data_IF_778083023207
#
_entry.id   IF_778083023207
#
_cell.length_a   1.000
_cell.length_b   1.000
_cell.length_c   1.000
_cell.angle_alpha   90.00
_cell.angle_beta   90.00
_cell.angle_gamma   90.00
#
_symmetry.space_group_name_H-M   'P 1'
#
loop_
_entity.id
_entity.type
_entity.pdbx_description
1 polymer ?
#
# COMPACT_ATOMS: atom_id res chain seq x y z
N UNK A 1 -32.82 -57.40 -22.62
CA UNK A 1 -31.69 -56.85 -21.67
C UNK A 1 -31.32 -55.39 -21.30
N UNK A 2 -32.40 -54.26 -20.83
CA UNK A 2 -32.37 -52.82 -21.13
C UNK A 2 -31.38 -52.22 -19.98
N UNK A 3 -30.00 -51.54 -20.60
CA UNK A 3 -29.39 -50.76 -19.52
C UNK A 3 -29.77 -49.62 -19.53
N UNK A 4 -30.52 -49.33 -18.31
CA UNK A 4 -31.21 -47.94 -17.49
C UNK A 4 -29.88 -47.33 -17.04
N UNK A 5 -29.36 -46.34 -17.75
CA UNK A 5 -28.48 -45.55 -17.18
C UNK A 5 -29.30 -44.84 -16.18
N UNK A 6 -28.56 -44.65 -15.26
CA UNK A 6 -29.20 -43.45 -13.79
C UNK A 6 -28.66 -41.90 -14.54
N UNK A 7 -29.55 -41.17 -14.95
CA UNK A 7 -29.18 -39.79 -15.38
C UNK A 7 -29.52 -39.07 -14.51
N UNK A 8 -29.27 -39.04 -13.34
CA UNK A 8 -29.81 -38.24 -11.61
C UNK A 8 -28.32 -37.09 -11.61
N UNK A 9 -27.07 -38.10 -12.01
CA UNK A 9 -25.98 -37.64 -11.64
C UNK A 9 -25.11 -36.57 -12.85
N UNK A 10 -25.75 -36.33 -14.15
CA UNK A 10 -25.41 -35.49 -14.78
C UNK A 10 -25.92 -34.17 -14.88
N UNK A 11 -27.00 -33.47 -13.87
CA UNK A 11 -27.07 -32.34 -13.62
C UNK A 11 -26.94 -31.20 -12.66
N UNK A 12 -25.99 -31.96 -11.87
CA UNK A 12 -25.61 -31.15 -10.84
C UNK A 12 -24.77 -30.35 -10.62
N UNK A 13 -23.65 -31.15 -12.04
CA UNK A 13 -22.28 -30.16 -11.89
C UNK A 13 -22.70 -28.82 -12.86
N UNK A 14 -23.23 -28.57 -14.05
CA UNK A 14 -23.80 -26.99 -14.39
C UNK A 14 -24.44 -26.22 -13.12
N UNK A 15 -24.94 -26.66 -12.19
CA UNK A 15 -25.70 -25.81 -11.36
C UNK A 15 -24.49 -25.21 -10.52
N UNK A 16 -23.83 -25.95 -9.94
CA UNK A 16 -22.59 -25.50 -9.20
C UNK A 16 -21.53 -24.47 -10.02
N UNK A 17 -21.81 -24.23 -11.31
CA UNK A 17 -20.78 -23.82 -12.02
C UNK A 17 -21.26 -21.99 -12.11
N UNK A 18 -22.69 -21.73 -11.94
CA UNK A 18 -23.74 -20.91 -12.92
C UNK A 18 -23.33 -19.85 -10.91
N UNK A 19 -23.65 -20.36 -9.85
CA UNK A 19 -23.58 -19.87 -8.20
C UNK A 19 -22.29 -19.03 -8.21
N UNK A 20 -21.41 -19.26 -9.02
CA UNK A 20 -19.79 -18.78 -8.65
C UNK A 20 -19.51 -17.60 -9.29
N UNK A 21 -20.46 -16.92 -9.89
CA UNK A 21 -20.61 -15.77 -10.98
C UNK A 21 -20.96 -14.87 -11.01
N UNK A 22 -21.83 -14.56 -9.71
CA UNK A 22 -22.37 -13.07 -9.31
C UNK A 22 -21.29 -12.69 -8.74
N UNK A 23 -20.83 -11.20 -9.60
CA UNK A 23 -20.18 -10.87 -8.93
C UNK A 23 -20.62 -9.57 -8.29
N UNK A 24 -20.43 -9.74 -7.02
CA UNK A 24 -21.55 -8.63 -6.75
C UNK A 24 -20.45 -7.46 -6.28
N UNK A 25 -20.84 -6.39 -7.15
CA UNK A 25 -20.33 -5.12 -7.38
C UNK A 25 -20.82 -4.50 -5.34
N UNK A 26 -19.74 -4.83 -4.80
CA UNK A 26 -19.87 -3.88 -3.62
C UNK A 26 -19.33 -2.32 -4.18
N UNK A 27 -20.45 -1.51 -4.07
CA UNK A 27 -19.88 0.10 -3.63
C UNK A 27 -18.90 0.18 -2.34
N UNK A 28 -17.65 -0.11 -2.69
CA UNK A 28 -16.75 0.35 -1.20
C UNK A 28 -16.95 1.76 -1.37
N UNK A 29 -17.49 1.91 -0.21
CA UNK A 29 -17.46 3.03 0.63
C UNK A 29 -16.13 3.50 0.68
N UNK A 30 -15.49 4.52 0.37
CA UNK A 30 -14.15 4.69 0.35
C UNK A 30 -13.70 4.84 1.84
N UNK A 31 -13.86 4.05 2.71
CA UNK A 31 -12.97 3.76 4.24
C UNK A 31 -11.81 4.56 3.88
N UNK A 32 -10.98 4.61 5.51
CA UNK A 32 -9.90 5.50 5.15
C UNK A 32 -8.76 4.41 5.44
N UNK A 33 -7.78 4.81 4.29
CA UNK A 33 -6.79 3.45 4.10
C UNK A 33 -5.76 3.82 4.47
N UNK A 34 -5.25 2.51 5.40
CA UNK A 34 -4.05 2.41 6.51
C UNK A 34 -2.76 1.98 5.82
N UNK A 35 -1.60 3.24 5.41
CA UNK A 35 -0.43 2.70 4.82
C UNK A 35 0.45 2.39 6.04
N UNK A 36 0.73 0.51 6.79
CA UNK A 36 1.43 0.69 7.77
C UNK A 36 3.01 0.01 7.30
N UNK A 37 3.77 1.11 8.30
CA UNK A 37 5.16 0.54 7.78
C UNK A 37 5.52 -0.28 8.23
N UNK A 38 6.74 -0.98 7.25
CA UNK A 38 7.20 -2.65 7.29
C UNK A 38 7.74 -2.80 8.73
N UNK A 39 7.59 -1.85 9.92
CA UNK A 39 8.77 -2.18 11.06
C UNK A 39 7.37 -2.00 11.75
N UNK A 40 6.16 -1.98 11.30
CA UNK A 40 4.80 -2.26 12.27
C UNK A 40 4.76 -0.84 13.43
N UNK A 41 5.82 0.37 13.19
CA UNK A 41 5.98 1.45 14.23
C UNK A 41 5.06 2.92 13.92
N UNK A 42 4.76 3.08 12.77
CA UNK A 42 4.22 4.00 12.10
C UNK A 42 3.30 3.82 11.13
N UNK A 43 1.74 4.32 11.31
CA UNK A 43 1.00 4.19 10.20
C UNK A 43 0.77 5.71 9.34
N UNK A 44 0.39 5.62 8.40
CA UNK A 44 -0.12 6.77 7.96
C UNK A 44 -1.53 6.66 6.93
N UNK A 45 -2.78 7.39 7.87
CA UNK A 45 -4.28 7.14 7.45
C UNK A 45 -4.40 7.68 6.50
N UNK A 46 -5.03 7.46 5.20
CA UNK A 46 -5.02 8.28 4.24
C UNK A 46 -6.66 8.11 3.82
N UNK A 47 -7.07 9.33 4.63
CA UNK A 47 -8.78 10.25 3.98
C UNK A 47 -8.87 10.27 2.65
N UNK A 48 -10.18 9.82 1.91
CA UNK A 48 -10.43 10.38 1.09
C UNK A 48 -11.51 11.28 1.53
N UNK A 49 -11.75 12.62 0.86
CA UNK A 49 -12.61 14.33 1.42
C UNK A 49 -12.98 14.25 -0.09
N UNK A 50 -14.01 15.31 0.14
CA UNK A 50 -14.19 15.93 -1.22
C UNK A 50 -12.70 16.39 -1.58
N UNK A 51 -11.95 17.63 -0.99
CA UNK A 51 -10.77 18.04 -1.81
C UNK A 51 -9.90 17.07 -2.05
N UNK A 52 -9.84 16.17 -1.94
CA UNK A 52 -8.85 15.31 -2.31
C UNK A 52 -8.25 14.44 -1.30
N UNK A 53 -7.01 13.91 -0.64
CA UNK A 53 -6.63 13.58 0.05
C UNK A 53 -6.27 14.03 1.43
N UNK A 54 -6.36 13.29 2.71
CA UNK A 54 -6.25 13.95 3.82
C UNK A 54 -5.18 13.11 4.42
N UNK A 55 -3.98 13.42 5.28
CA UNK A 55 -3.29 12.32 5.87
C UNK A 55 -2.89 12.64 7.44
N UNK A 56 -2.77 11.52 8.28
CA UNK A 56 -2.74 11.68 9.46
C UNK A 56 -1.54 10.47 9.85
N UNK A 57 -0.51 10.69 10.68
CA UNK A 57 0.41 9.68 10.87
C UNK A 57 -0.03 9.24 12.67
N UNK A 58 0.15 8.63 12.65
CA UNK A 58 0.21 7.46 14.26
C UNK A 58 1.64 6.46 14.39
N UNK A 59 1.89 6.93 15.99
CA UNK A 59 3.10 6.00 16.11
C UNK A 59 2.45 4.75 16.76
N UNK A 60 2.30 3.89 16.73
CA UNK A 60 1.86 2.80 17.24
C UNK A 60 2.29 2.28 18.44
N UNK A 61 3.81 2.29 18.73
CA UNK A 61 4.28 1.53 20.04
C UNK A 61 4.75 2.70 21.05
N UNK A 62 4.20 2.81 22.15
CA UNK A 62 4.88 3.68 23.85
C UNK A 62 5.93 2.78 24.06
N UNK A 63 6.82 3.14 24.75
CA UNK A 63 7.57 4.42 24.57
C UNK A 63 8.39 4.28 23.16
N UNK A 64 8.17 4.83 21.84
CA UNK A 64 8.93 5.10 21.36
C UNK A 64 9.54 6.65 20.95
N UNK A 65 10.93 6.55 21.87
CA UNK A 65 11.74 7.16 20.80
C UNK A 65 11.51 7.96 19.81
N UNK A 66 10.78 7.55 19.19
CA UNK A 66 10.51 7.66 17.13
C UNK A 66 9.69 9.13 17.68
N UNK A 67 10.25 10.26 16.35
CA UNK A 67 9.81 11.19 16.33
C UNK A 67 9.84 11.56 14.52
N UNK A 68 8.75 11.89 13.71
CA UNK A 68 8.37 12.00 12.82
C UNK A 68 8.77 13.65 12.46
N UNK A 69 10.00 14.08 11.34
CA UNK A 69 10.38 15.19 11.11
C UNK A 69 9.90 15.72 10.08
N UNK A 70 9.69 14.60 9.12
CA UNK A 70 9.19 14.20 7.39
C UNK A 70 8.71 13.31 7.17
N UNK A 71 8.06 13.03 6.43
CA UNK A 71 7.72 12.07 5.24
C UNK A 71 6.99 12.43 4.00
N UNK A 72 7.22 11.69 3.40
CA UNK A 72 6.40 11.88 1.88
C UNK A 72 5.60 10.63 1.84
N UNK A 73 4.30 10.53 0.83
CA UNK A 73 3.71 9.47 0.39
C UNK A 73 3.05 9.73 -1.12
N UNK A 74 3.51 8.60 -1.73
CA UNK A 74 3.71 9.07 -3.38
C UNK A 74 1.77 8.73 -3.78
N UNK A 75 1.88 8.91 -4.95
CA UNK A 75 0.80 9.26 -5.41
C UNK A 75 0.93 9.04 -7.52
N UNK A 76 -0.05 8.71 -8.10
CA UNK A 76 0.04 9.42 -10.05
C UNK A 76 -0.90 9.89 -10.44
N UNK A 77 -1.29 11.30 -9.78
CA UNK A 77 -1.76 12.02 -9.34
C UNK A 77 -1.22 13.42 -9.52
N UNK A 78 -0.97 14.00 -10.52
CA UNK A 78 -0.37 15.27 -10.76
C UNK A 78 -1.32 16.13 -9.70
N UNK A 79 -0.76 17.09 -9.07
CA UNK A 79 -1.41 17.87 -8.38
C UNK A 79 -2.35 19.12 -9.40
N UNK A 80 -3.10 19.14 -9.69
CA UNK A 80 -3.73 20.12 -10.86
C UNK A 80 -4.93 21.18 -10.63
N UNK A 81 -4.48 22.29 -11.38
CA UNK A 81 -5.50 23.72 -11.16
C UNK A 81 -4.46 24.08 -9.79
N UNK A 82 -3.43 24.43 -9.53
CA UNK A 82 -2.60 24.95 -8.32
C UNK A 82 -2.81 24.35 -6.81
N UNK A 83 -3.54 23.35 -6.51
CA UNK A 83 -3.94 22.42 -5.71
C UNK A 83 -3.26 21.56 -4.98
N UNK A 84 -1.23 22.07 -5.03
CA UNK A 84 -0.29 21.22 -4.33
C UNK A 84 -0.64 21.23 -3.00
N UNK A 85 0.69 19.84 -2.57
CA UNK A 85 0.51 19.12 -1.30
C UNK A 85 0.47 20.34 -0.41
N UNK A 86 -0.08 20.27 0.62
CA UNK A 86 -0.26 21.64 1.12
C UNK A 86 -0.74 20.96 2.86
N UNK A 87 -0.44 21.82 3.82
CA UNK A 87 0.03 21.61 5.26
C UNK A 87 -0.68 22.51 6.00
N UNK A 88 -2.11 22.93 7.51
CA UNK A 88 -2.05 23.42 8.29
C UNK A 88 -1.07 23.56 9.34
N UNK A 89 -0.61 22.45 9.53
CA UNK A 89 0.43 22.24 10.80
C UNK A 89 1.66 23.70 10.91
N UNK A 90 1.31 23.58 12.27
CA UNK A 90 2.15 24.88 11.98
C UNK A 90 3.47 24.75 11.81
N UNK A 91 4.53 25.51 11.59
CA UNK A 91 6.31 25.47 11.16
C UNK A 91 6.54 24.17 10.38
N UNK A 92 5.20 23.41 9.55
CA UNK A 92 5.91 21.94 8.64
C UNK A 92 5.52 23.33 6.95
N UNK A 93 5.96 22.27 6.42
CA UNK A 93 5.61 22.53 4.88
C UNK A 93 5.64 21.88 4.02
N UNK A 94 5.11 21.55 2.88
CA UNK A 94 4.81 20.65 1.85
C UNK A 94 4.95 20.92 0.43
N UNK A 95 5.22 19.88 -0.53
CA UNK A 95 5.62 19.97 -1.80
C UNK A 95 5.37 18.43 -2.41
N UNK A 96 4.95 18.46 -3.82
CA UNK A 96 5.16 17.53 -4.67
C UNK A 96 5.83 17.66 -5.46
N UNK A 97 6.89 16.21 -5.60
CA UNK A 97 8.23 16.26 -5.85
C UNK A 97 8.23 15.09 -6.97
N UNK A 98 8.75 14.96 -7.99
CA UNK A 98 8.80 14.31 -9.05
C UNK A 98 10.08 13.44 -8.80
N UNK A 99 10.01 12.28 -9.29
CA UNK A 99 11.22 11.23 -9.27
C UNK A 99 12.77 12.06 -9.18
N UNK A 100 12.73 12.90 -10.66
CA UNK A 100 13.85 13.33 -10.19
C UNK A 100 14.16 14.40 -9.63
N UNK A 101 13.18 14.88 -8.99
CA UNK A 101 13.94 16.51 -7.84
C UNK A 101 13.65 15.39 -6.95
N UNK A 102 13.30 14.63 -6.39
CA UNK A 102 13.52 13.80 -5.01
C UNK A 102 15.02 13.20 -5.38
N UNK A 103 15.34 12.48 -6.53
CA UNK A 103 16.78 11.92 -6.70
C UNK A 103 17.74 12.92 -6.44
N UNK A 104 17.46 14.15 -6.96
CA UNK A 104 18.20 15.31 -6.91
C UNK A 104 18.43 16.15 -5.47
N UNK A 105 17.07 15.66 -4.64
CA UNK A 105 17.73 16.16 -3.26
C UNK A 105 17.88 15.06 -2.46
N UNK A 106 17.58 14.26 -2.20
CA UNK A 106 17.76 12.71 -1.47
C UNK A 106 18.50 11.47 -2.23
N UNK A 107 18.71 11.35 -3.87
CA UNK A 107 19.26 9.90 -4.20
C UNK A 107 20.62 9.82 -3.54
N UNK A 108 21.84 10.57 -2.64
CA UNK A 108 23.01 10.19 -2.56
C UNK A 108 22.87 10.17 -0.86
N UNK A 109 21.26 10.41 -0.49
CA UNK A 109 21.80 10.45 1.08
C UNK A 109 20.49 9.21 1.87
N UNK A 110 19.52 9.09 0.81
CA UNK A 110 18.33 8.36 2.03
C UNK A 110 18.33 7.22 0.80
N UNK A 111 17.79 7.62 -0.71
CA UNK A 111 17.83 6.22 -1.84
C UNK A 111 16.95 7.20 -2.97
N UNK A 112 16.90 6.12 -3.68
CA UNK A 112 16.08 6.86 -4.82
C UNK A 112 14.75 6.94 -4.66
N UNK A 113 13.60 7.12 -5.14
CA UNK A 113 12.34 7.64 -5.69
C UNK A 113 11.88 6.41 -5.66
N UNK A 114 12.45 5.59 -6.70
CA UNK A 114 12.20 4.22 -7.48
C UNK A 114 11.96 3.08 -6.11
N UNK A 115 13.15 3.54 -5.18
CA UNK A 115 13.11 2.21 -4.08
C UNK A 115 12.32 2.18 -2.78
N UNK A 116 11.53 3.09 -3.02
CA UNK A 116 10.44 3.87 -1.78
C UNK A 116 8.94 3.80 -2.22
N UNK A 117 8.97 4.16 -3.82
CA UNK A 117 7.47 4.19 -4.26
C UNK A 117 7.82 3.58 -5.69
N UNK A 118 8.04 2.88 -6.09
CA UNK A 118 8.21 2.21 -7.34
C UNK A 118 8.57 2.74 -8.47
N UNK A 119 7.14 2.23 -9.06
CA UNK A 119 6.79 3.07 -10.10
C UNK A 119 5.90 4.55 -10.76
N UNK A 120 5.70 4.75 -8.86
CA UNK A 120 4.90 6.09 -9.09
C UNK A 120 5.52 7.28 -9.64
N UNK A 121 4.30 8.37 -9.94
CA UNK A 121 4.91 9.56 -10.60
C UNK A 121 5.67 10.74 -9.91
N UNK A 122 4.65 10.69 -8.62
CA UNK A 122 5.03 11.67 -7.50
C UNK A 122 5.02 11.46 -6.63
N UNK A 123 5.80 12.23 -5.25
CA UNK A 123 5.80 11.91 -3.83
C UNK A 123 5.35 13.30 -3.13
N UNK A 124 4.45 13.44 -2.31
CA UNK A 124 4.04 14.75 -1.84
C UNK A 124 4.60 14.45 -0.42
N UNK A 125 5.76 15.58 -0.39
CA UNK A 125 6.77 15.42 0.92
C UNK A 125 6.40 16.44 2.07
N UNK A 126 5.86 16.13 3.12
CA UNK A 126 5.81 17.28 4.27
C UNK A 126 7.25 17.19 5.21
N UNK A 127 7.58 18.69 5.40
CA UNK A 127 9.32 18.38 6.45
C UNK A 127 8.48 19.88 7.42
N UNK A 128 9.08 19.29 8.33
CA UNK A 128 9.49 20.54 9.57
C UNK A 128 10.15 21.35 9.19
N UNK A 129 9.92 22.87 9.20
CA UNK A 129 10.76 23.49 9.07
C UNK A 129 10.71 24.32 10.40
N UNK A 130 10.48 24.21 11.58
CA UNK A 130 10.31 24.53 12.98
C UNK A 130 9.07 24.27 13.67
N UNK A 131 9.53 24.15 15.07
CA UNK A 131 8.63 23.38 16.14
C UNK A 131 8.34 22.07 16.16
N UNK A 132 7.85 21.22 16.59
CA UNK A 132 7.55 20.07 17.01
C UNK A 132 7.11 19.03 16.09
N UNK A 133 8.02 18.02 16.71
CA UNK A 133 8.16 16.85 15.55
C UNK A 133 6.47 15.98 15.76
N UNK A 134 6.32 15.31 14.74
CA UNK A 134 4.86 14.30 15.06
C UNK A 134 5.44 12.90 15.94
N UNK A 135 4.83 13.33 17.38
CA UNK A 135 5.22 12.20 18.23
C UNK A 135 3.60 11.66 18.51
N UNK A 136 3.64 10.58 18.93
CA UNK A 136 2.39 9.19 19.32
C UNK A 136 0.96 9.65 19.91
N UNK A 137 1.14 11.27 20.33
CA UNK A 137 0.07 11.79 21.08
C UNK A 137 -0.22 13.24 20.07
N UNK A 138 -0.27 13.16 18.87
CA UNK A 138 0.36 14.41 18.35
C UNK A 138 -0.50 14.84 16.74
N UNK A 139 -1.18 13.58 16.26
CA UNK A 139 -1.39 13.44 14.45
C UNK A 139 -2.60 13.06 14.69
N UNK A 140 -4.04 12.88 15.57
CA UNK A 140 -5.07 13.08 15.04
C UNK A 140 -6.01 14.06 13.99
N UNK A 141 -5.31 15.01 13.48
CA UNK A 141 -6.50 16.31 12.93
C UNK A 141 -6.13 16.31 11.47
N UNK A 142 -5.75 15.28 10.72
CA UNK A 142 -5.27 15.45 9.86
C UNK A 142 -5.03 16.97 8.87
N UNK A 143 -3.99 16.94 9.12
CA UNK A 143 -3.20 18.38 8.78
C UNK A 143 -2.63 18.67 7.73
N UNK A 144 -2.38 17.42 6.70
CA UNK A 144 -1.79 17.41 5.44
C UNK A 144 -2.29 16.77 4.89
N UNK A 145 -2.30 17.73 3.73
CA UNK A 145 -3.45 17.15 2.12
C UNK A 145 -2.43 17.40 0.63
N UNK A 146 -3.44 16.10 0.01
CA UNK A 146 -3.11 16.15 -1.76
C UNK A 146 -5.03 16.68 -1.89
N UNK A 147 -4.74 17.76 -3.19
CA UNK A 147 -5.83 18.46 -3.97
C UNK A 147 -5.60 16.92 -4.97
N UNK A 148 -7.31 16.69 -5.27
CA UNK A 148 -8.03 16.34 -6.46
C UNK A 148 -7.17 14.47 -6.93
N UNK A 149 -6.91 13.90 -5.55
CA UNK A 149 -5.97 12.75 -5.77
C UNK A 149 -7.05 11.47 -5.11
N UNK A 150 -6.64 10.05 -5.49
CA UNK A 150 -7.07 9.09 -4.64
C UNK A 150 -6.28 8.74 -4.22
N UNK A 151 -6.20 7.57 -3.25
CA UNK A 151 -5.75 6.83 -2.29
C UNK A 151 -5.02 5.40 -2.73
N UNK A 152 -3.39 5.62 -3.32
CA UNK A 152 -3.22 4.14 -3.31
C UNK A 152 -1.55 4.21 -3.34
N UNK A 153 -1.59 4.77 -2.45
CA UNK A 153 0.10 5.47 -2.03
C UNK A 153 0.73 4.49 -1.39
N UNK A 154 2.60 4.69 -1.12
CA UNK A 154 3.77 4.23 -0.54
C UNK A 154 3.93 5.37 0.32
N UNK A 155 4.85 5.21 1.57
CA UNK A 155 4.74 6.65 2.82
C UNK A 155 6.74 5.65 2.94
N UNK A 156 6.90 6.97 2.76
CA UNK A 156 8.73 7.16 3.92
C UNK A 156 8.52 8.18 5.12
N UNK A 157 8.55 7.71 6.17
CA UNK A 157 8.92 8.78 7.21
C UNK A 157 10.54 8.74 7.48
N UNK A 158 10.97 10.36 7.97
CA UNK A 158 12.01 10.51 8.35
C UNK A 158 12.72 11.15 9.70
N UNK A 159 13.49 10.49 10.23
CA UNK A 159 13.76 11.19 11.46
C UNK A 159 14.88 12.24 11.53
N UNK A 160 15.30 13.22 12.70
CA UNK A 160 15.46 14.05 12.65
C UNK A 160 17.08 14.27 12.45
N UNK A 161 17.64 13.18 11.72
CA UNK A 161 19.09 13.24 11.35
C UNK A 161 18.72 12.92 9.67
N UNK A 162 17.37 13.21 9.21
CA UNK A 162 16.86 12.70 7.82
C UNK A 162 17.35 10.96 7.35
N UNK A 163 17.33 10.52 8.42
CA UNK A 163 17.60 8.90 8.16
C UNK A 163 15.91 8.32 8.08
N UNK A 164 15.55 7.17 7.44
CA UNK A 164 14.63 6.46 7.31
C UNK A 164 14.34 5.71 8.28
N UNK A 165 13.29 6.49 8.74
CA UNK A 165 12.50 5.17 10.72
C UNK A 165 11.37 4.39 10.05
N UNK A 166 10.76 5.06 8.72
CA UNK A 166 9.61 3.67 8.84
C UNK A 166 9.69 3.85 6.63
N UNK A 167 8.37 2.90 6.42
CA UNK A 167 8.44 3.52 4.70
C UNK A 167 7.34 2.51 4.76
N UNK A 168 6.43 2.27 3.74
CA UNK A 168 5.25 1.27 3.30
C UNK A 168 6.06 0.78 2.57
N UNK A 169 6.60 -0.55 1.95
CA UNK A 169 6.53 -1.06 1.08
C UNK A 169 5.29 -1.62 0.85
N UNK A 170 4.08 -1.77 -0.50
CA UNK A 170 3.30 -2.71 -0.77
C UNK A 170 4.20 -3.73 -1.14
N UNK A 171 3.70 -5.16 -0.12
CA UNK A 171 4.82 -6.04 -0.78
C UNK A 171 4.40 -5.92 -2.72
N UNK A 172 5.24 -5.47 -3.10
CA UNK A 172 5.61 -6.47 -4.36
C UNK A 172 5.43 -7.54 -4.37
N UNK A 173 4.06 -7.93 -5.96
CA UNK A 173 4.25 -9.15 -6.00
C UNK A 173 4.82 -10.51 -6.10
N UNK A 174 5.59 -10.54 -4.83
CA UNK A 174 6.05 -11.76 -4.81
C UNK A 174 4.87 -12.42 -4.96
N UNK A 175 4.70 -13.57 -5.45
CA UNK A 175 3.77 -14.56 -5.77
C UNK A 175 3.91 -14.96 -4.39
N UNK A 176 2.41 -15.19 -4.02
CA UNK A 176 2.67 -15.72 -2.47
C UNK A 176 2.77 -16.87 -2.75
N UNK A 177 3.31 -17.71 -1.35
CA UNK A 177 4.10 -19.21 -1.10
C UNK A 177 2.90 -19.99 -1.90
N UNK A 178 1.71 -19.78 -1.65
CA UNK A 178 0.62 -20.37 -2.05
C UNK A 178 0.93 -21.59 -3.76
N UNK A 179 0.94 -20.34 -4.82
CA UNK A 179 1.49 -21.05 -5.87
C UNK A 179 2.58 -21.49 -6.43
N UNK A 180 3.75 -21.38 -5.51
CA UNK A 180 5.10 -22.10 -5.89
C UNK A 180 4.97 -23.67 -5.01
N UNK A 181 4.08 -23.01 -3.73
CA UNK A 181 3.72 -24.63 -2.98
C UNK A 181 2.94 -25.60 -3.97
N UNK A 182 1.77 -24.79 -4.55
CA UNK A 182 1.12 -25.65 -5.58
C UNK A 182 2.19 -26.08 -6.73
N UNK A 183 2.79 -25.35 -7.08
CA UNK A 183 3.67 -26.25 -8.21
C UNK A 183 4.55 -26.99 -8.32
N UNK A 184 4.87 -26.86 -6.17
CA UNK A 184 6.08 -27.85 -5.98
C UNK A 184 5.02 -28.81 -6.00
N UNK A 185 4.00 -29.03 -5.14
CA UNK A 185 3.20 -30.31 -5.11
C UNK A 185 2.74 -30.51 -6.01
N UNK A 186 2.15 -30.48 -6.99
CA UNK A 186 2.00 -31.11 -8.65
C UNK A 186 3.46 -31.71 -9.02
N UNK A 187 4.50 -30.89 -8.98
CA UNK A 187 5.57 -31.78 -9.33
C UNK A 187 6.26 -33.26 -9.04
N UNK A 188 5.73 -33.03 -7.19
CA UNK A 188 6.11 -34.32 -6.42
C UNK A 188 5.17 -35.29 -6.92
N UNK A 189 4.07 -35.00 -7.38
CA UNK A 189 2.60 -35.86 -7.50
C UNK A 189 3.20 -36.76 -8.94
N UNK A 190 3.29 -35.89 -9.89
CA UNK A 190 4.05 -36.02 -11.31
C UNK A 190 5.13 -37.14 -11.01
N UNK A 191 5.92 -36.75 -10.01
CA UNK A 191 6.85 -37.55 -9.63
C UNK A 191 6.72 -38.70 -9.13
N UNK A 192 5.89 -39.06 -8.39
CA UNK A 192 5.31 -40.26 -8.18
C UNK A 192 4.62 -41.28 -8.82
N UNK A 193 3.81 -40.53 -9.54
CA UNK A 193 3.02 -41.50 -10.43
C UNK A 193 3.97 -41.97 -11.60
N UNK A 194 5.10 -41.47 -11.86
CA UNK A 194 6.46 -41.85 -12.61
C UNK A 194 6.37 -43.21 -12.29
N UNK A 195 6.81 -43.03 -10.55
CA UNK A 195 7.78 -44.57 -10.55
C UNK A 195 6.61 -45.48 -10.16
N UNK A 196 5.60 -45.58 -9.98
CA UNK A 196 4.31 -46.25 -9.87
C UNK A 196 4.26 -47.25 -11.21
N UNK A 197 4.64 -46.48 -12.31
CA UNK A 197 4.06 -46.99 -13.83
C UNK A 197 5.45 -47.82 -13.85
N UNK A 198 6.43 -48.00 -13.70
CA UNK A 198 7.10 -48.85 -13.55
C UNK A 198 7.55 -50.33 -12.92
N UNK A 199 6.73 -50.38 -12.03
CA UNK A 199 6.76 -51.46 -11.00
C UNK A 199 5.35 -51.89 -11.26
#
# INVERSE_FOLDING_TARGET
MKMIIKFKHLLLVPLFGLLLTSNAFAIVLVGDTVLTGTNGLINVTERQSRAGIEYALDIITEPSDISVYAFAVSTNTMANLGFDAFTYRLGWSAAQLTPDAWNTMFGASIGSFSSFFAGDLYANYFNMLTGSAITDLSDENFEFFLGYAFAESQFVALGANGGVISQSLRPTNVPEPAPMALLGFGLLGLGLMRKQRKS
#
